data_IF_421686284354
#
_entry.id   IF_421686284354
#
_cell.length_a   1.000
_cell.length_b   1.000
_cell.length_c   1.000
_cell.angle_alpha   90.00
_cell.angle_beta   90.00
_cell.angle_gamma   90.00
#
_symmetry.space_group_name_H-M   'P 1'
#
loop_
_entity.id
_entity.type
_entity.pdbx_description
1 polymer ?
#
# COMPACT_ATOMS: atom_id res chain seq x y z
N UNK A 1 3.60 2.48 -26.04
CA UNK A 1 2.64 3.49 -25.44
C UNK A 1 1.27 3.56 -25.99
N UNK A 2 -0.10 2.62 -25.12
CA UNK A 2 -0.82 2.38 -26.52
C UNK A 2 -2.16 3.23 -25.68
N UNK A 3 -1.08 4.49 -25.04
CA UNK A 3 -2.30 5.71 -25.36
C UNK A 3 -3.86 5.47 -23.63
N UNK A 4 -3.34 4.74 -23.28
CA UNK A 4 -4.53 4.17 -22.28
C UNK A 4 -4.00 4.13 -20.78
N UNK A 5 -4.72 4.82 -20.14
CA UNK A 5 -4.35 5.14 -18.58
C UNK A 5 -4.57 3.60 -17.69
N UNK A 6 -4.16 3.25 -16.42
CA UNK A 6 -4.23 2.63 -15.63
C UNK A 6 -5.74 1.63 -16.04
N UNK A 7 -5.85 0.49 -16.25
CA UNK A 7 -7.12 -0.88 -16.59
C UNK A 7 -8.16 -0.43 -14.79
N UNK A 8 -9.34 -0.29 -14.94
CA UNK A 8 -10.08 -0.15 -14.20
C UNK A 8 -10.15 -0.94 -13.10
N UNK A 9 -9.52 -2.06 -13.64
CA UNK A 9 -9.34 -3.47 -12.54
C UNK A 9 -8.90 -3.28 -11.84
N UNK A 10 -7.25 -2.45 -11.85
CA UNK A 10 -6.55 -2.75 -11.45
C UNK A 10 -6.54 -1.36 -10.17
N UNK A 11 -7.11 -0.38 -10.39
CA UNK A 11 -7.20 0.80 -9.57
C UNK A 11 -8.31 0.22 -8.81
N UNK A 12 -9.42 -0.44 -8.75
CA UNK A 12 -10.15 -1.18 -8.14
C UNK A 12 -9.48 -2.21 -7.40
N UNK A 13 -8.62 -2.56 -7.45
CA UNK A 13 -7.54 -3.25 -6.33
C UNK A 13 -6.83 -2.64 -5.50
N UNK A 14 -6.14 -1.32 -6.26
CA UNK A 14 -5.15 -0.60 -5.51
C UNK A 14 -6.01 0.38 -4.45
N UNK A 15 -7.55 0.77 -4.67
CA UNK A 15 -8.82 1.09 -3.36
C UNK A 15 -8.93 0.15 -2.34
N UNK A 16 -8.95 -1.31 -2.75
CA UNK A 16 -9.09 -2.46 -1.75
C UNK A 16 -7.81 -2.81 -1.06
N UNK A 17 -6.62 -2.52 -1.63
CA UNK A 17 -5.06 -2.79 -0.72
C UNK A 17 -5.22 -1.95 0.37
N UNK A 18 -5.20 -0.53 -0.64
CA UNK A 18 -5.08 0.88 0.25
C UNK A 18 -6.19 0.87 1.46
N UNK A 19 -7.48 0.47 1.65
CA UNK A 19 -8.42 0.31 2.58
C UNK A 19 -8.07 -0.96 3.79
N UNK A 20 -7.26 -1.71 2.73
CA UNK A 20 -7.11 -3.08 3.73
C UNK A 20 -5.81 -2.66 4.81
N UNK A 21 -4.44 -2.06 4.45
CA UNK A 21 -3.89 -1.25 4.68
C UNK A 21 -4.04 -0.32 5.95
N UNK A 22 -4.66 0.66 5.72
CA UNK A 22 -5.24 1.68 6.10
C UNK A 22 -5.53 1.07 7.53
N UNK A 23 -6.81 0.40 6.97
CA UNK A 23 -7.24 -0.26 8.65
C UNK A 23 -6.72 -1.19 9.47
N UNK A 24 -5.51 -1.63 9.13
CA UNK A 24 -4.65 -2.87 9.56
C UNK A 24 -3.86 -1.68 10.44
N UNK A 25 -3.52 -0.53 9.92
CA UNK A 25 -2.85 0.56 10.26
C UNK A 25 -3.19 1.25 11.58
N UNK A 26 -5.04 1.84 11.37
CA UNK A 26 -5.42 2.22 12.21
C UNK A 26 -5.76 0.94 13.59
N UNK A 27 -6.15 0.09 13.51
CA UNK A 27 -6.33 -0.70 14.75
C UNK A 27 -5.16 -1.24 15.62
N UNK A 28 -3.43 -1.08 14.61
CA UNK A 28 -2.55 -1.38 15.18
C UNK A 28 -2.23 0.27 16.02
N UNK A 29 -2.54 1.40 15.73
CA UNK A 29 -1.97 2.11 16.46
C UNK A 29 -1.31 3.10 15.73
N UNK A 30 -0.43 2.60 14.33
CA UNK A 30 -0.01 3.46 13.70
C UNK A 30 -0.24 4.57 13.10
N UNK A 31 0.65 5.65 13.19
CA UNK A 31 0.44 6.53 12.72
C UNK A 31 0.72 6.88 11.00
N UNK A 32 -0.04 6.90 10.49
CA UNK A 32 0.14 7.28 8.89
C UNK A 32 -0.38 8.61 8.33
N UNK A 33 0.35 8.77 7.13
CA UNK A 33 -0.32 10.17 6.34
C UNK A 33 -0.66 9.62 4.79
N UNK A 34 -1.29 9.86 3.54
CA UNK A 34 -1.19 10.05 2.73
C UNK A 34 0.07 10.33 1.86
N UNK A 35 0.70 9.66 0.78
CA UNK A 35 2.28 10.78 0.36
C UNK A 35 1.55 10.79 -0.86
N UNK A 36 2.78 11.73 -1.36
CA UNK A 36 2.96 11.80 -3.29
C UNK A 36 2.08 12.18 -4.33
N UNK A 37 2.08 10.97 -4.81
CA UNK A 37 0.22 10.97 -5.79
C UNK A 37 -0.96 10.51 -4.97
N UNK A 38 -0.83 10.06 -4.23
CA UNK A 38 -1.64 9.07 -3.62
C UNK A 38 -2.78 10.74 -2.87
N UNK A 39 -1.51 11.47 -2.36
CA UNK A 39 -2.03 12.96 -1.23
C UNK A 39 -2.63 14.00 -2.24
N UNK A 40 -1.88 14.17 -3.49
CA UNK A 40 -2.09 14.65 -4.88
C UNK A 40 -3.40 13.95 -5.46
N UNK A 41 -4.16 13.13 -5.24
CA UNK A 41 -4.94 12.37 -5.93
C UNK A 41 -6.03 12.57 -4.90
N UNK A 42 -6.07 12.64 -4.03
CA UNK A 42 -7.11 12.41 -2.92
C UNK A 42 -7.48 14.08 -2.92
N UNK A 43 -5.98 15.23 -3.01
CA UNK A 43 -6.77 16.44 -3.15
C UNK A 43 -7.60 17.23 -3.79
N UNK A 44 -6.88 16.45 -5.01
CA UNK A 44 -7.04 16.68 -6.14
C UNK A 44 -9.41 16.31 -6.85
N UNK A 45 -9.23 15.06 -6.47
CA UNK A 45 -10.09 14.14 -7.15
C UNK A 45 -10.99 13.39 -6.29
N UNK A 46 -10.66 13.52 -4.92
CA UNK A 46 -10.87 12.50 -3.44
C UNK A 46 -10.66 11.48 -3.94
N UNK A 47 -9.54 10.66 -4.87
CA UNK A 47 -9.72 9.44 -5.45
C UNK A 47 -8.05 8.94 -6.02
N UNK A 48 -7.41 7.53 -6.49
CA UNK A 48 -6.14 7.84 -6.96
C UNK A 48 -6.62 8.27 -8.45
N UNK A 49 -5.23 8.88 -8.88
CA UNK A 49 -5.17 9.65 -10.20
C UNK A 49 -5.51 8.41 -11.04
N UNK A 50 -5.81 8.45 -12.59
CA UNK A 50 -6.31 7.46 -13.11
C UNK A 50 -5.25 7.03 -14.06
N UNK A 51 -4.49 7.42 -14.02
CA UNK A 51 -2.67 7.10 -14.43
C UNK A 51 -2.22 6.84 -13.73
N UNK A 52 -2.40 6.72 -12.36
CA UNK A 52 -1.35 5.97 -11.36
C UNK A 52 -1.31 4.85 -11.33
N UNK A 53 -0.67 3.96 -10.71
CA UNK A 53 -0.26 2.58 -10.48
C UNK A 53 -0.20 1.93 -9.38
N UNK A 54 0.27 2.75 -8.24
CA UNK A 54 0.84 2.60 -7.17
C UNK A 54 -0.38 3.63 -5.82
N UNK A 55 -0.52 3.04 -4.16
CA UNK A 55 -0.55 4.17 -3.34
C UNK A 55 0.38 4.47 -2.46
N UNK A 56 0.87 5.64 -2.01
CA UNK A 56 1.84 5.28 -1.20
C UNK A 56 1.24 5.81 -0.53
N UNK A 57 1.58 5.33 1.58
CA UNK A 57 1.79 5.78 2.41
C UNK A 57 2.73 6.28 3.66
N UNK A 58 3.39 7.72 4.40
CA UNK A 58 4.28 7.18 5.23
C UNK A 58 3.98 7.42 6.40
N UNK A 59 4.86 6.43 6.97
CA UNK A 59 4.39 6.33 8.56
C UNK A 59 5.63 6.41 8.95
N UNK A 60 5.53 6.78 10.36
CA UNK A 60 6.22 7.06 12.27
C UNK A 60 7.23 5.99 11.50
N UNK A 61 8.46 5.91 11.59
CA UNK A 61 9.54 4.47 11.57
C UNK A 61 9.32 3.95 13.51
N UNK A 62 8.94 4.52 14.56
CA UNK A 62 8.54 4.04 15.63
C UNK A 62 7.90 3.33 15.86
N UNK A 63 6.58 3.18 15.01
CA UNK A 63 5.57 3.01 14.82
C UNK A 63 5.50 1.53 14.28
N UNK A 64 6.57 0.97 13.47
CA UNK A 64 6.48 -0.36 12.52
C UNK A 64 6.45 -1.15 13.81
N UNK A 65 7.08 -1.40 14.67
CA UNK A 65 6.58 -2.80 15.69
C UNK A 65 5.60 -3.00 16.44
N UNK A 66 4.54 -1.56 16.36
CA UNK A 66 2.99 -1.34 16.50
C UNK A 66 2.66 -2.76 15.51
N UNK A 67 2.47 -2.49 14.47
CA UNK A 67 1.82 -3.71 13.58
C UNK A 67 2.66 -5.00 12.82
N UNK A 68 1.88 -5.76 13.57
CA UNK A 68 2.44 -7.26 13.67
C UNK A 68 2.76 -7.92 11.81
N UNK A 69 2.11 -7.56 11.19
CA UNK A 69 2.93 -7.58 9.75
C UNK A 69 3.44 -6.61 8.92
N UNK A 70 3.96 -5.79 9.26
CA UNK A 70 5.01 -5.01 9.30
C UNK A 70 6.25 -5.47 10.04
N UNK A 71 6.11 -6.31 11.42
CA UNK A 71 7.20 -6.11 11.98
C UNK A 71 7.87 -7.82 11.36
N UNK A 72 6.71 -8.50 11.11
CA UNK A 72 7.04 -9.83 10.64
C UNK A 72 7.53 -9.65 9.13
N UNK A 73 6.95 -8.77 7.99
CA UNK A 73 7.62 -8.69 7.27
C UNK A 73 9.00 -7.83 6.62
N UNK A 74 9.62 -7.15 8.31
CA UNK A 74 11.11 -6.81 8.17
C UNK A 74 11.62 -8.01 8.15
N UNK A 75 11.44 -9.17 8.44
CA UNK A 75 12.45 -10.60 8.34
C UNK A 75 11.85 -11.10 7.71
N UNK A 76 10.92 -11.21 6.87
CA UNK A 76 11.00 -12.20 5.86
C UNK A 76 9.16 -11.89 5.70
N UNK A 77 8.96 -11.51 3.62
CA UNK A 77 7.91 -11.28 3.00
C UNK A 77 6.66 -12.54 3.87
N UNK A 78 5.66 -11.77 4.60
CA UNK A 78 4.52 -12.61 4.83
C UNK A 78 3.30 -12.37 4.24
N UNK A 79 2.27 -13.22 4.10
CA UNK A 79 0.98 -13.49 3.59
C UNK A 79 -0.30 -12.89 5.07
N UNK A 80 -0.75 -11.94 5.09
CA UNK A 80 -1.90 -11.84 5.93
C UNK A 80 -3.17 -12.58 6.14
N UNK A 81 -3.84 -12.71 7.05
CA UNK A 81 -5.34 -13.71 6.86
C UNK A 81 -6.24 -13.23 6.11
N UNK A 82 -6.11 -12.52 5.18
CA UNK A 82 -7.17 -11.69 3.83
C UNK A 82 -6.16 -12.66 2.79
N UNK A 83 -4.78 -12.63 2.69
CA UNK A 83 -4.23 -13.07 1.80
C UNK A 83 -3.50 -11.78 0.69
N UNK A 84 -2.96 -10.61 1.17
CA UNK A 84 -2.43 -9.43 0.96
C UNK A 84 -1.10 -9.74 1.40
N UNK A 85 -0.16 -9.83 0.50
CA UNK A 85 1.42 -9.92 0.54
C UNK A 85 2.06 -9.03 0.93
N UNK A 86 2.78 -8.79 2.02
CA UNK A 86 3.76 -7.82 2.63
C UNK A 86 5.04 -8.07 2.64
N UNK A 87 5.94 -7.14 1.79
CA UNK A 87 7.46 -7.27 1.94
C UNK A 87 8.21 -6.07 2.60
N UNK A 88 9.55 -5.96 3.11
CA UNK A 88 10.32 -4.85 2.95
C UNK A 88 11.15 -5.11 1.96
N UNK A 89 11.41 -4.13 1.16
CA UNK A 89 11.61 -3.88 -0.22
C UNK A 89 13.59 -4.01 0.04
N UNK A 90 13.76 -4.96 -0.86
CA UNK A 90 15.55 -4.57 -1.29
C UNK A 90 16.33 -3.82 -0.90
N UNK A 91 15.79 -2.48 -1.76
CA UNK A 91 16.70 -1.49 -2.17
C UNK A 91 15.98 -0.25 -1.45
N UNK A 92 15.89 0.38 -0.56
CA UNK A 92 15.26 1.29 0.23
C UNK A 92 14.55 0.79 1.31
N UNK A 93 14.20 2.04 2.27
CA UNK A 93 13.88 1.63 3.48
C UNK A 93 12.38 2.00 3.76
N UNK A 94 11.22 1.13 2.72
CA UNK A 94 10.41 0.78 2.93
C UNK A 94 9.17 -0.39 2.70
N UNK A 95 8.36 -0.57 3.53
CA UNK A 95 7.52 -1.49 2.65
C UNK A 95 6.20 -1.26 1.55
N UNK A 96 6.68 -2.45 1.41
CA UNK A 96 5.55 -2.73 0.09
C UNK A 96 4.02 -3.94 0.18
N UNK A 97 2.92 -3.39 -0.14
CA UNK A 97 1.84 -4.57 0.43
C UNK A 97 1.36 -5.28 -1.01
N UNK A 98 1.46 -6.14 -1.53
CA UNK A 98 0.57 -6.16 -3.06
C UNK A 98 -0.55 -6.87 -2.32
N UNK A 99 -1.41 -6.70 -3.35
CA UNK A 99 -3.05 -7.20 -3.26
C UNK A 99 -3.34 -8.36 -3.29
N UNK A 100 -2.09 -9.47 -3.70
CA UNK A 100 -1.93 -11.08 -3.64
C UNK A 100 -0.54 -11.37 -4.26
N UNK A 101 -0.14 -12.70 -3.86
CA UNK A 101 1.32 -13.39 -4.09
C UNK A 101 1.42 -13.17 -5.46
N UNK A 102 0.23 -12.92 -6.41
CA UNK A 102 -0.03 -13.06 -7.55
C UNK A 102 -0.02 -12.16 -8.38
N UNK A 103 -1.38 -11.10 -7.70
CA UNK A 103 -1.32 -10.22 -8.11
C UNK A 103 -0.22 -9.09 -7.57
N UNK A 104 0.95 -8.77 -7.93
CA UNK A 104 1.78 -7.51 -7.66
C UNK A 104 1.56 -6.20 -8.48
N UNK A 105 0.52 -5.61 -8.39
CA UNK A 105 0.22 -4.45 -9.08
C UNK A 105 1.16 -3.38 -8.34
N UNK A 106 1.82 -3.11 -8.85
CA UNK A 106 2.83 -1.86 -8.95
C UNK A 106 2.13 -0.79 -9.19
#
# INVERSE_FOLDING_TARGET
LAGRWTPPCCLRALRETARHVVGILETAGVRYWLEGGSLLGAARLGDIIPWDYDVDLGIYREDVGKCRWLAEATTAPVEDDEGFFWEKAAEGEFYRVHYSRTNRLH
#
